data_IF_651419684710
#
_entry.id   IF_651419684710
#
_cell.length_a   1.000
_cell.length_b   1.000
_cell.length_c   1.000
_cell.angle_alpha   90.00
_cell.angle_beta   90.00
_cell.angle_gamma   90.00
#
_symmetry.space_group_name_H-M   'P 1'
#
loop_
_entity.id
_entity.type
_entity.pdbx_description
1 polymer ?
#
# COMPACT_ATOMS: atom_id res chain seq x y z
N UNK A 1 7.59 33.38 -19.71
CA UNK A 1 8.59 33.01 -19.11
C UNK A 1 8.45 31.70 -20.69
N UNK A 2 9.16 31.49 -21.66
CA UNK A 2 9.02 30.53 -22.33
C UNK A 2 10.07 29.21 -22.03
N UNK A 3 9.03 28.56 -21.14
CA UNK A 3 9.75 27.02 -21.08
C UNK A 3 10.38 26.16 -22.44
N UNK A 4 11.65 26.56 -22.37
CA UNK A 4 12.39 26.13 -23.57
C UNK A 4 12.29 24.48 -23.61
N UNK A 5 11.96 23.83 -24.35
CA UNK A 5 11.27 22.61 -25.11
C UNK A 5 12.84 22.12 -25.09
N UNK A 6 13.62 21.67 -24.18
CA UNK A 6 14.82 20.32 -24.19
C UNK A 6 14.23 18.82 -24.70
N UNK A 7 14.06 18.31 -25.25
CA UNK A 7 14.30 17.54 -26.13
C UNK A 7 14.90 16.54 -25.14
N UNK A 8 14.97 16.49 -23.95
CA UNK A 8 15.70 15.14 -23.17
C UNK A 8 14.72 14.03 -23.14
N UNK A 9 14.88 12.80 -23.70
CA UNK A 9 13.90 11.82 -23.53
C UNK A 9 13.55 11.25 -21.72
N UNK A 10 12.60 11.65 -21.59
CA UNK A 10 12.03 11.38 -20.22
C UNK A 10 12.11 9.69 -20.52
N UNK A 11 12.63 9.48 -19.82
CA UNK A 11 12.52 7.81 -19.22
C UNK A 11 11.96 7.37 -18.28
N UNK A 12 10.45 6.81 -18.62
CA UNK A 12 9.71 6.30 -17.49
C UNK A 12 10.46 4.89 -16.81
N UNK A 13 11.09 4.98 -15.61
CA UNK A 13 11.61 3.87 -14.49
C UNK A 13 10.42 2.96 -14.46
N UNK A 14 9.20 3.82 -13.78
CA UNK A 14 8.06 3.08 -13.14
C UNK A 14 6.96 3.71 -13.30
N UNK A 15 5.97 2.55 -13.69
CA UNK A 15 4.34 2.92 -13.40
C UNK A 15 3.67 1.84 -13.08
N UNK A 16 3.07 2.19 -11.69
CA UNK A 16 2.12 1.28 -11.27
C UNK A 16 1.19 1.62 -10.25
N UNK A 17 0.32 0.36 -9.71
CA UNK A 17 -0.06 0.68 -8.50
C UNK A 17 0.58 0.28 -7.45
N UNK A 18 1.46 0.86 -6.09
CA UNK A 18 1.93 0.44 -4.83
C UNK A 18 1.11 0.68 -3.84
N UNK A 19 1.59 0.25 -2.73
CA UNK A 19 1.12 1.15 -1.65
C UNK A 19 2.10 1.85 -1.09
N UNK A 20 1.70 2.80 -0.63
CA UNK A 20 2.69 4.04 -0.40
C UNK A 20 2.18 4.34 1.17
N UNK A 21 3.02 4.28 2.38
CA UNK A 21 3.05 3.81 3.50
C UNK A 21 3.71 5.22 4.30
N UNK A 22 3.61 6.15 4.59
CA UNK A 22 4.49 7.33 5.15
C UNK A 22 4.73 6.89 6.46
N UNK A 23 3.54 5.82 7.28
CA UNK A 23 3.79 5.66 8.93
C UNK A 23 2.67 4.67 9.03
N UNK A 24 3.81 3.14 8.85
CA UNK A 24 3.51 1.90 8.64
C UNK A 24 3.03 1.13 9.96
N UNK A 25 3.03 1.38 10.99
CA UNK A 25 2.59 1.20 12.11
C UNK A 25 1.39 1.54 12.32
N UNK A 26 1.22 3.27 12.71
CA UNK A 26 -0.12 3.76 13.30
C UNK A 26 -1.42 3.49 12.58
N UNK A 27 -1.18 3.63 10.78
CA UNK A 27 -1.87 2.98 10.01
C UNK A 27 -2.66 1.09 9.71
N UNK A 28 -1.94 0.61 10.08
CA UNK A 28 -2.03 -0.74 10.09
C UNK A 28 -3.07 -1.34 11.49
N UNK A 29 -2.40 -0.79 12.63
CA UNK A 29 -3.44 -0.71 13.96
C UNK A 29 -4.50 0.27 13.54
N UNK A 30 -5.12 1.24 12.86
CA UNK A 30 -6.15 1.59 12.69
C UNK A 30 -6.93 0.95 11.69
N UNK A 31 -6.65 0.41 11.19
CA UNK A 31 -7.25 -0.56 10.16
C UNK A 31 -8.06 -1.62 10.60
N UNK A 32 -6.96 -2.74 11.31
CA UNK A 32 -7.60 -3.45 12.63
C UNK A 32 -8.72 -2.92 13.68
N UNK A 33 -8.32 -1.87 13.93
CA UNK A 33 -9.20 -1.30 15.42
C UNK A 33 -10.76 -1.01 14.43
N UNK A 34 -11.01 -0.85 13.48
CA UNK A 34 -12.33 0.39 12.65
C UNK A 34 -12.76 -1.67 12.01
N UNK A 35 -12.13 -2.49 12.04
CA UNK A 35 -12.55 -3.72 11.63
C UNK A 35 -12.95 -4.15 12.23
N UNK A 36 -12.52 -4.05 13.90
CA UNK A 36 -12.38 -5.04 15.19
C UNK A 36 -14.05 -4.12 15.50
N UNK A 37 -14.20 -2.48 15.76
CA UNK A 37 -15.24 -1.83 15.63
C UNK A 37 -16.56 -2.15 14.64
N UNK A 38 -16.20 -2.46 13.95
CA UNK A 38 -17.08 -2.48 12.96
C UNK A 38 -17.93 -3.91 12.73
N UNK A 39 -17.06 -4.92 13.47
CA UNK A 39 -17.79 -6.32 13.66
C UNK A 39 -18.39 -6.33 15.18
N UNK A 40 -18.40 -5.55 16.34
CA UNK A 40 -18.58 -5.21 17.53
C UNK A 40 -19.70 -4.38 17.43
N UNK A 41 -20.36 -3.80 16.49
CA UNK A 41 -21.38 -2.75 16.01
C UNK A 41 -22.49 -4.03 15.19
N UNK A 42 -21.75 -5.07 14.11
CA UNK A 42 -22.69 -5.77 13.40
C UNK A 42 -23.40 -6.94 14.38
N UNK A 43 -22.30 -7.22 15.70
CA UNK A 43 -22.49 -8.41 16.64
C UNK A 43 -23.95 -7.26 17.54
N UNK A 44 -23.51 -6.53 17.94
CA UNK A 44 -24.83 -5.47 18.30
C UNK A 44 -26.10 -5.31 18.04
N UNK A 45 -26.03 -4.66 16.64
CA UNK A 45 -27.18 -4.86 15.97
C UNK A 45 -28.04 -6.10 15.80
N UNK A 46 -27.21 -6.96 15.58
CA UNK A 46 -27.91 -8.78 15.23
C UNK A 46 -28.25 -9.32 16.62
N UNK A 47 -27.62 -8.90 18.09
CA UNK A 47 -28.13 -9.20 18.83
C UNK A 47 -29.40 -8.42 19.08
N UNK A 48 -29.35 -7.08 18.91
CA UNK A 48 -30.15 -6.26 19.31
C UNK A 48 -31.78 -6.66 18.31
N UNK A 49 -31.60 -7.24 16.68
CA UNK A 49 -32.61 -7.74 15.81
C UNK A 49 -33.16 -9.24 16.34
N UNK A 50 -32.24 -9.72 17.11
CA UNK A 50 -32.48 -11.45 18.16
C UNK A 50 -33.32 -10.93 19.63
N UNK A 51 -33.25 -9.86 20.23
CA UNK A 51 -34.07 -9.49 21.31
C UNK A 51 -35.07 -8.67 20.57
N UNK A 52 -35.36 -8.35 19.88
CA UNK A 52 -36.72 -7.82 19.28
C UNK A 52 -37.97 -8.21 18.47
N UNK A 53 -37.19 -10.12 18.53
CA UNK A 53 -38.17 -10.93 18.07
C UNK A 53 -38.42 -11.13 16.39
N UNK A 54 -37.48 -10.05 15.87
CA UNK A 54 -37.65 -10.05 14.24
C UNK A 54 -36.48 -11.34 13.41
N UNK A 55 -35.91 -11.67 14.22
CA UNK A 55 -35.08 -13.13 14.18
C UNK A 55 -35.54 -14.22 14.88
N UNK A 56 -36.21 -15.44 14.08
CA UNK A 56 -36.61 -16.59 14.46
C UNK A 56 -36.05 -17.52 15.73
N UNK A 57 -36.30 -17.71 17.03
CA UNK A 57 -35.68 -18.19 18.23
C UNK A 57 -34.46 -19.80 18.04
N UNK A 58 -35.24 -20.17 16.55
CA UNK A 58 -34.17 -21.64 16.62
C UNK A 58 -32.47 -20.93 16.23
N UNK A 59 -32.69 -19.25 15.38
CA UNK A 59 -31.22 -18.92 15.12
C UNK A 59 -30.44 -18.66 16.64
N UNK A 60 -30.96 -18.71 17.60
CA UNK A 60 -30.32 -18.47 19.12
C UNK A 60 -29.58 -19.64 19.26
N UNK A 61 -29.53 -20.56 18.74
CA UNK A 61 -28.53 -21.91 19.31
C UNK A 61 -27.03 -21.63 18.39
N UNK A 62 -27.23 -21.23 17.34
CA UNK A 62 -26.40 -20.36 16.11
C UNK A 62 -25.82 -19.50 16.58
N UNK A 63 -26.02 -18.42 17.15
CA UNK A 63 -26.18 -16.91 17.57
C UNK A 63 -24.24 -16.79 17.55
N UNK A 64 -23.37 -18.03 18.20
CA UNK A 64 -22.07 -17.51 17.91
C UNK A 64 -21.36 -17.82 17.10
N UNK A 65 -21.89 -19.06 16.15
CA UNK A 65 -21.21 -19.48 15.12
C UNK A 65 -21.59 -18.22 14.14
N UNK A 66 -22.51 -18.09 13.77
CA UNK A 66 -23.47 -16.66 13.04
C UNK A 66 -22.27 -15.38 13.11
N UNK A 67 -22.04 -14.95 14.99
CA UNK A 67 -21.06 -13.50 15.34
C UNK A 67 -19.87 -13.97 14.74
N UNK A 68 -19.09 -15.28 14.78
CA UNK A 68 -17.66 -15.95 14.27
C UNK A 68 -17.45 -15.38 12.60
N UNK A 69 -18.35 -16.34 11.94
CA UNK A 69 -18.62 -15.98 10.68
C UNK A 69 -18.50 -14.72 10.41
N UNK A 70 -19.33 -13.74 10.81
CA UNK A 70 -19.12 -12.63 10.66
C UNK A 70 -18.78 -11.41 10.64
N UNK A 71 -17.82 -11.80 11.97
CA UNK A 71 -16.95 -11.02 12.18
C UNK A 71 -15.75 -11.50 11.26
N UNK A 72 -14.97 -13.28 11.21
CA UNK A 72 -14.38 -13.26 9.99
C UNK A 72 -14.47 -12.80 8.50
N UNK A 73 -15.43 -12.16 7.78
CA UNK A 73 -16.18 -11.80 7.13
C UNK A 73 -16.24 -10.42 7.35
N UNK A 74 -16.43 -9.19 8.02
CA UNK A 74 -16.01 -7.87 8.17
C UNK A 74 -14.37 -8.04 8.12
N UNK A 75 -13.69 -8.75 9.12
CA UNK A 75 -12.30 -8.73 8.80
C UNK A 75 -11.29 -9.54 7.94
N UNK A 76 -12.33 -9.84 6.55
CA UNK A 76 -11.79 -10.02 5.48
C UNK A 76 -12.09 -8.94 4.75
N UNK A 77 -13.43 -8.40 4.39
CA UNK A 77 -14.05 -7.15 3.97
C UNK A 77 -12.90 -5.89 3.85
N UNK A 78 -12.67 -5.53 5.67
CA UNK A 78 -12.02 -4.59 5.97
C UNK A 78 -10.41 -4.79 5.64
N UNK A 79 -9.81 -5.82 5.21
CA UNK A 79 -8.87 -6.01 5.07
C UNK A 79 -8.59 -5.47 3.26
N UNK A 80 -9.71 -6.03 2.37
CA UNK A 80 -9.73 -6.03 0.86
C UNK A 80 -10.33 -4.96 1.20
N UNK A 81 -10.81 -4.09 1.88
CA UNK A 81 -10.78 -2.22 1.48
C UNK A 81 -10.41 -1.44 1.71
N UNK A 82 -8.87 -2.11 2.95
CA UNK A 82 -7.98 -1.60 3.27
C UNK A 82 -6.81 -1.50 3.01
N UNK A 83 -6.50 -2.70 1.69
CA UNK A 83 -5.63 -2.78 0.62
C UNK A 83 -6.16 -1.62 -0.86
N UNK A 84 -7.72 -1.89 -0.85
CA UNK A 84 -8.16 -0.73 -1.76
C UNK A 84 -7.35 0.00 -2.17
N UNK A 85 -8.10 1.00 -0.88
CA UNK A 85 -7.94 2.38 -0.40
C UNK A 85 -6.61 2.61 -0.47
N UNK A 86 -5.57 1.87 0.18
CA UNK A 86 -3.77 2.25 0.61
C UNK A 86 -3.61 2.55 -0.88
N UNK A 87 -4.05 1.52 -1.90
CA UNK A 87 -3.12 1.57 -3.11
C UNK A 87 -3.29 2.67 -3.98
N UNK A 88 -2.34 3.30 -3.88
CA UNK A 88 -2.11 4.61 -4.85
C UNK A 88 -1.23 4.14 -6.42
N UNK A 89 -2.17 4.89 -7.32
CA UNK A 89 -1.02 5.11 -8.86
C UNK A 89 0.95 5.61 -8.36
N UNK A 90 1.45 5.45 -8.46
CA UNK A 90 2.91 5.83 -8.51
C UNK A 90 3.10 5.59 -10.11
N UNK A 91 4.34 6.90 -10.55
CA UNK A 91 4.66 6.83 -11.40
C UNK A 91 6.12 7.46 -11.17
N UNK A 92 7.63 6.76 -11.50
CA UNK A 92 8.70 7.44 -11.70
C UNK A 92 9.35 7.67 -12.39
N UNK A 93 9.77 8.81 -13.25
CA UNK A 93 10.30 9.21 -14.38
C UNK A 93 11.54 9.84 -14.23
N UNK A 94 12.78 9.21 -14.90
CA UNK A 94 13.96 9.72 -15.29
C UNK A 94 13.72 11.17 -16.04
N UNK A 95 14.54 12.07 -15.59
CA UNK A 95 14.37 13.63 -16.64
C UNK A 95 15.64 13.82 -16.92
N UNK A 96 16.94 12.93 -16.87
CA UNK A 96 17.92 13.07 -16.91
C UNK A 96 18.88 13.67 -15.49
N UNK A 97 18.54 14.89 -15.18
CA UNK A 97 19.33 15.83 -14.00
C UNK A 97 18.26 15.34 -12.69
N UNK A 98 16.89 15.44 -12.60
CA UNK A 98 15.60 15.09 -11.81
C UNK A 98 15.33 13.96 -12.41
N UNK A 99 14.84 13.62 -11.32
CA UNK A 99 13.95 12.24 -10.87
C UNK A 99 12.33 12.93 -10.43
N UNK A 100 11.33 12.27 -11.35
CA UNK A 100 9.79 13.04 -10.72
C UNK A 100 9.50 11.82 -10.29
N UNK A 101 8.78 11.76 -9.06
CA UNK A 101 7.96 11.19 -8.10
C UNK A 101 6.89 11.57 -8.24
N UNK A 102 5.93 10.61 -8.64
CA UNK A 102 4.36 11.18 -8.85
C UNK A 102 3.59 10.13 -7.96
N UNK A 103 2.89 10.14 -7.37
CA UNK A 103 2.28 9.95 -5.95
C UNK A 103 0.65 10.43 -6.02
N UNK A 104 -0.18 9.52 -6.70
CA UNK A 104 -1.74 9.56 -7.02
C UNK A 104 -1.68 11.22 -7.70
N UNK A 105 -2.00 12.23 -7.15
CA UNK A 105 -2.24 13.44 -7.81
C UNK A 105 -1.17 14.40 -7.90
N UNK A 106 0.08 13.59 -6.47
CA UNK A 106 1.04 14.78 -6.08
C UNK A 106 2.28 14.59 -7.03
N UNK A 107 3.16 15.22 -7.72
CA UNK A 107 4.15 15.58 -8.46
C UNK A 107 5.27 15.88 -7.41
N UNK A 108 6.20 15.40 -7.52
CA UNK A 108 7.46 16.30 -6.89
C UNK A 108 8.75 15.86 -7.53
N UNK A 109 9.36 16.85 -7.89
CA UNK A 109 10.46 16.79 -8.49
C UNK A 109 11.46 16.90 -7.62
N UNK A 110 12.96 15.76 -7.86
CA UNK A 110 13.86 15.91 -7.00
C UNK A 110 15.03 15.87 -7.82
N UNK A 111 16.64 16.87 -7.72
CA UNK A 111 17.41 16.45 -7.74
C UNK A 111 18.23 14.81 -7.63
N UNK A 112 19.13 14.11 -8.65
CA UNK A 112 19.38 12.60 -8.27
C UNK A 112 20.86 12.63 -7.27
N UNK A 113 21.18 14.12 -7.16
CA UNK A 113 21.53 14.43 -5.60
C UNK A 113 21.43 14.73 -4.70
N UNK A 114 20.07 14.56 -4.39
CA UNK A 114 19.00 14.93 -3.26
C UNK A 114 18.32 13.12 -2.37
N UNK A 115 18.90 12.28 -3.88
CA UNK A 115 18.41 10.71 -3.43
C UNK A 115 19.69 10.34 -2.77
N UNK A 116 19.11 9.62 -1.34
CA UNK A 116 20.95 9.75 -0.42
C UNK A 116 20.80 7.55 -0.32
N UNK A 117 19.34 7.31 -0.77
CA UNK A 117 19.98 6.11 0.32
C UNK A 117 18.57 5.06 -0.93
N UNK A 118 18.39 4.21 -1.79
CA UNK A 118 17.60 2.76 -2.08
C UNK A 118 17.76 1.69 -1.02
N UNK A 119 17.07 1.37 -1.04
CA UNK A 119 16.85 0.19 0.47
C UNK A 119 15.53 -0.84 -0.18
N UNK A 120 16.13 -1.55 -0.98
CA UNK A 120 15.25 -3.00 -1.37
C UNK A 120 14.85 -3.71 0.00
N UNK A 121 14.09 -3.99 0.09
CA UNK A 121 13.77 -5.06 0.86
C UNK A 121 12.71 -6.73 0.50
N UNK A 122 13.24 -7.97 0.37
CA UNK A 122 12.27 -8.67 -0.17
C UNK A 122 11.93 -9.83 1.20
N UNK A 123 10.55 -9.98 1.03
CA UNK A 123 10.30 -11.06 2.04
C UNK A 123 9.86 -12.04 1.22
N UNK A 124 10.09 -13.07 1.67
CA UNK A 124 10.35 -14.68 1.30
C UNK A 124 9.34 -15.62 2.57
N UNK A 125 8.55 -16.38 1.95
CA UNK A 125 8.17 -17.41 2.28
C UNK A 125 8.79 -18.71 2.73
N UNK A 126 8.39 -19.71 3.70
CA UNK A 126 8.97 -20.61 3.94
C UNK A 126 9.40 -21.40 2.64
N UNK A 127 8.78 -21.60 1.86
CA UNK A 127 9.00 -22.22 0.47
C UNK A 127 10.09 -21.47 -0.09
N UNK A 128 11.00 -20.25 0.10
CA UNK A 128 11.72 -19.49 -0.40
C UNK A 128 10.92 -18.51 -1.97
N UNK A 129 9.83 -18.40 -2.04
CA UNK A 129 8.63 -17.88 -2.75
C UNK A 129 8.86 -15.97 -2.01
N UNK A 130 9.08 -15.41 -3.09
CA UNK A 130 8.79 -14.17 -2.72
C UNK A 130 7.56 -13.41 -2.62
N UNK A 131 7.05 -12.73 -1.62
CA UNK A 131 5.57 -12.96 -1.12
C UNK A 131 5.29 -11.36 -1.39
N UNK A 132 6.55 -10.51 -0.88
CA UNK A 132 6.41 -9.14 -0.72
C UNK A 132 7.70 -8.43 -1.37
N UNK A 133 7.58 -7.46 -1.84
CA UNK A 133 8.60 -6.38 -2.43
C UNK A 133 8.60 -4.87 -1.90
N UNK A 134 9.49 -4.02 -1.07
CA UNK A 134 9.51 -3.10 -0.37
C UNK A 134 10.72 -2.40 -1.05
N UNK A 135 10.48 -1.27 -1.52
CA UNK A 135 11.38 -0.33 -2.15
C UNK A 135 11.19 1.14 -1.00
N UNK A 136 12.29 1.46 -0.46
CA UNK A 136 12.40 2.77 0.25
C UNK A 136 13.28 3.55 -0.32
N UNK A 137 12.86 4.91 -0.44
CA UNK A 137 13.63 6.08 -1.13
C UNK A 137 13.92 6.96 -0.19
N UNK A 138 14.34 7.79 -0.01
CA UNK A 138 15.32 7.94 1.37
C UNK A 138 15.97 9.39 0.17
N UNK A 139 15.26 10.73 0.12
CA UNK A 139 15.28 12.21 -0.23
C UNK A 139 16.33 13.18 1.05
N UNK A 140 16.75 13.71 0.72
CA UNK A 140 16.99 14.77 2.19
C UNK A 140 15.75 15.50 2.68
N UNK A 141 14.75 15.78 2.28
CA UNK A 141 13.63 16.30 2.70
C UNK A 141 12.84 15.31 3.44
N UNK A 142 12.47 13.92 2.41
CA UNK A 142 11.41 12.79 2.53
C UNK A 142 11.64 11.34 1.92
N UNK A 143 11.04 10.26 2.51
CA UNK A 143 11.16 9.47 2.47
C UNK A 143 10.04 8.62 2.16
N UNK A 144 10.40 8.20 1.19
CA UNK A 144 9.17 7.49 0.39
C UNK A 144 9.26 5.87 0.82
N UNK A 145 8.60 4.96 0.84
CA UNK A 145 8.11 3.69 1.45
C UNK A 145 7.61 2.88 0.43
N UNK A 146 7.81 2.18 -0.29
CA UNK A 146 7.22 1.71 -1.26
C UNK A 146 6.47 0.12 -1.29
N UNK A 147 5.87 -0.63 -1.10
CA UNK A 147 5.47 -2.59 -1.16
C UNK A 147 4.44 -2.57 -2.30
N UNK A 148 5.12 -3.68 -3.32
CA UNK A 148 4.63 -4.09 -4.49
C UNK A 148 2.96 -4.75 -3.72
N UNK A 149 2.18 -4.86 -4.43
CA UNK A 149 1.29 -5.94 -4.84
C UNK A 149 1.57 -6.97 -5.81
N UNK A 150 1.11 -8.73 -5.89
CA UNK A 150 1.82 -9.74 -6.65
C UNK A 150 2.22 -9.10 -8.11
N UNK A 151 1.11 -8.31 -8.50
CA UNK A 151 1.37 -7.98 -9.60
C UNK A 151 2.60 -7.02 -10.33
N UNK A 152 3.33 -6.16 -9.09
CA UNK A 152 4.01 -5.44 -9.47
C UNK A 152 5.58 -5.53 -8.98
N UNK A 153 5.97 -6.66 -8.42
CA UNK A 153 6.60 -7.40 -7.63
C UNK A 153 7.93 -7.22 -8.36
N UNK A 154 7.98 -7.65 -9.70
CA UNK A 154 9.16 -7.89 -10.77
C UNK A 154 9.33 -6.62 -10.83
N UNK A 155 8.67 -5.69 -11.30
CA UNK A 155 8.78 -4.05 -11.61
C UNK A 155 9.45 -3.21 -10.92
N UNK A 156 9.07 -3.53 -9.41
CA UNK A 156 9.56 -2.99 -8.26
C UNK A 156 10.76 -3.37 -7.87
N UNK A 157 11.43 -4.90 -8.46
CA UNK A 157 12.67 -4.98 -7.89
C UNK A 157 13.48 -4.28 -9.36
N UNK A 158 13.23 -4.09 -10.46
CA UNK A 158 13.75 -4.11 -11.28
C UNK A 158 14.38 -2.36 -11.33
N UNK A 159 13.05 -2.00 -10.72
CA UNK A 159 13.21 -0.24 -10.57
C UNK A 159 14.38 -0.11 -9.35
N UNK A 160 14.13 -1.22 -8.31
CA UNK A 160 15.38 -0.91 -7.29
C UNK A 160 16.97 -1.10 -7.82
N UNK A 161 17.01 -2.13 -8.29
CA UNK A 161 17.83 -2.28 -9.27
C UNK A 161 18.73 -1.15 -10.09
N UNK A 162 17.75 -0.24 -10.72
CA UNK A 162 18.11 0.65 -11.72
C UNK A 162 18.15 1.81 -10.92
N UNK A 163 17.19 1.89 -9.50
CA UNK A 163 18.14 2.97 -8.74
C UNK A 163 19.52 3.13 -8.00
N UNK A 164 19.95 1.84 -7.78
CA UNK A 164 20.78 1.22 -7.28
C UNK A 164 21.88 1.93 -7.88
N UNK A 165 22.04 1.23 -9.30
CA UNK A 165 23.25 2.20 -10.26
C UNK A 165 23.32 3.32 -10.30
N UNK A 166 21.88 4.20 -10.39
CA UNK A 166 21.94 5.40 -10.62
C UNK A 166 23.07 6.06 -9.15
N UNK A 167 22.14 5.35 -8.16
CA UNK A 167 23.69 6.40 -6.44
C UNK A 167 25.11 5.95 -6.82
N UNK A 168 25.74 4.68 -7.67
CA UNK A 168 27.32 4.12 -7.56
C UNK A 168 27.86 5.09 -8.24
N UNK A 169 27.02 5.93 -9.60
CA UNK A 169 27.52 6.77 -10.55
C UNK A 169 27.45 8.16 -10.23
N UNK A 170 26.97 8.65 -8.99
CA UNK A 170 26.52 10.02 -8.57
C UNK A 170 27.88 9.75 -7.58
#
# INVERSE_FOLDING_TARGET
MQYRNSNREEKLLFEGKLRVSYLFGLRFYSGVVIAILMAFLFAYCLHWLVTWGLLNRDLQQWSLAYVLVTALLCLGLGFWLYDRIWQRKVRIVDMGTQVLVQVASRVYCYDWRELRRVKPSQLRNQSRRLVVVSLVLVFEDRTYRFSSSDKTMGALLELAQTLETYLVQS
#
